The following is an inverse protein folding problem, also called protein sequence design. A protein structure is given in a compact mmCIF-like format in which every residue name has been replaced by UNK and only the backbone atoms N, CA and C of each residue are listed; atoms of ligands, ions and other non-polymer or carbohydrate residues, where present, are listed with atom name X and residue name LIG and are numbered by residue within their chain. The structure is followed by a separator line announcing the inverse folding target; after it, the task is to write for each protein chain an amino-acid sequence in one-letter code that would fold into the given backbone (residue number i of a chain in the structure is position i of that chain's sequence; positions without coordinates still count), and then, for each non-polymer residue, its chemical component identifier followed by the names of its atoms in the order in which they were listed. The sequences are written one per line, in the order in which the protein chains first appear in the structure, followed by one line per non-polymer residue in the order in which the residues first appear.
data_IF_178919725941
#
_entry.id   IF_178919725941
#
_cell.length_a   1.000
_cell.length_b   1.000
_cell.length_c   1.000
_cell.angle_alpha   90.00
_cell.angle_beta   90.00
_cell.angle_gamma   90.00
#
_symmetry.space_group_name_H-M   'P 1'
#
loop_
_entity.id
_entity.type
_entity.pdbx_description
1 polymer ?
#
# COMPACT_ATOMS: atom_id res chain seq x y z
N UNK A 1 6.15 1.52 53.11
CA UNK A 1 4.85 1.37 52.39
C UNK A 1 5.54 2.07 50.98
N UNK A 2 5.93 1.11 49.86
CA UNK A 2 6.21 1.39 48.72
C UNK A 2 4.82 1.70 47.64
N UNK A 3 4.22 2.20 47.38
CA UNK A 3 2.85 2.37 46.35
C UNK A 3 3.31 1.71 44.70
N UNK A 4 2.83 0.96 44.56
CA UNK A 4 2.88 0.23 43.37
C UNK A 4 1.82 1.07 42.27
N UNK A 5 2.24 2.25 41.87
CA UNK A 5 1.60 2.60 40.48
C UNK A 5 1.71 1.46 39.73
N UNK A 6 0.54 1.32 39.14
CA UNK A 6 0.18 0.82 37.92
C UNK A 6 -0.24 1.83 37.01
N UNK A 7 0.55 2.27 35.91
CA UNK A 7 0.08 2.53 35.01
C UNK A 7 -0.90 1.82 33.99
N UNK A 8 -2.43 2.13 34.16
CA UNK A 8 -3.22 1.49 33.46
C UNK A 8 -3.31 2.20 31.97
N UNK A 9 -3.23 1.77 30.81
CA UNK A 9 -3.04 2.27 29.72
C UNK A 9 -4.61 1.97 29.27
N UNK A 10 -5.54 3.01 28.99
CA UNK A 10 -6.60 3.17 28.88
C UNK A 10 -6.34 3.09 27.33
N UNK A 11 -6.54 2.02 26.42
CA UNK A 11 -6.88 1.76 25.16
C UNK A 11 -8.19 2.70 24.56
N UNK A 12 -7.68 3.82 24.41
CA UNK A 12 -8.90 4.06 23.60
C UNK A 12 -8.59 3.83 22.72
N UNK A 13 -9.56 2.85 21.46
CA UNK A 13 -9.66 2.93 19.84
C UNK A 13 -9.14 3.91 19.02
N UNK A 14 -7.94 3.37 18.73
CA UNK A 14 -7.40 4.45 18.00
C UNK A 14 -8.14 4.46 16.52
N UNK A 15 -8.99 5.40 16.26
CA UNK A 15 -9.43 5.65 14.97
C UNK A 15 -8.21 5.84 13.83
N UNK A 16 -8.59 5.18 13.36
CA UNK A 16 -6.77 4.83 12.08
C UNK A 16 -7.65 5.68 11.20
N UNK A 17 -6.97 7.18 11.13
CA UNK A 17 -7.54 7.68 9.54
C UNK A 17 -6.50 7.44 8.09
N UNK A 18 -7.56 6.73 7.62
CA UNK A 18 -7.52 5.98 6.47
C UNK A 18 -7.21 6.69 5.41
N UNK A 19 -7.45 7.98 5.25
CA UNK A 19 -6.89 8.95 4.37
C UNK A 19 -5.74 9.61 4.30
N UNK A 20 -5.33 10.39 5.83
CA UNK A 20 -4.19 10.43 6.46
C UNK A 20 -3.17 9.16 6.10
N UNK A 21 -3.42 8.23 6.59
CA UNK A 21 -2.67 7.16 5.90
C UNK A 21 -1.98 6.66 4.55
N UNK A 22 -2.67 6.73 3.69
CA UNK A 22 -2.82 6.99 2.17
C UNK A 22 -2.11 8.22 1.77
N UNK A 23 -2.13 9.05 2.44
CA UNK A 23 -1.45 10.10 1.40
C UNK A 23 -0.23 10.04 2.01
N UNK A 24 0.55 9.55 3.25
CA UNK A 24 1.91 9.37 3.76
C UNK A 24 2.33 8.17 3.14
N UNK A 25 1.55 7.05 1.92
CA UNK A 25 2.14 6.35 1.23
C UNK A 25 2.35 6.95 -0.20
N UNK A 26 1.05 7.96 -0.43
CA UNK A 26 1.42 8.83 -1.61
C UNK A 26 2.60 9.87 -1.74
N UNK A 27 3.49 10.58 -0.58
CA UNK A 27 4.67 11.28 -0.56
C UNK A 27 5.51 10.51 -0.40
N UNK A 28 5.99 8.93 -0.25
CA UNK A 28 6.71 8.43 -0.81
C UNK A 28 7.09 8.22 -1.92
N UNK A 29 6.37 8.32 -3.22
CA UNK A 29 6.83 9.15 -5.07
C UNK A 29 7.86 9.89 -5.38
N UNK A 30 7.61 11.19 -3.62
CA UNK A 30 8.72 12.09 -3.90
C UNK A 30 10.27 11.39 -3.95
N UNK A 31 10.11 10.66 -2.74
CA UNK A 31 11.38 9.67 -1.82
C UNK A 31 11.66 9.19 -3.79
N UNK A 32 11.02 8.13 -4.02
CA UNK A 32 11.25 7.47 -5.47
C UNK A 32 11.89 8.34 -6.55
N UNK A 33 11.16 9.68 -6.79
CA UNK A 33 11.82 10.59 -7.84
C UNK A 33 13.36 10.94 -7.20
N UNK A 34 13.37 11.53 -5.95
CA UNK A 34 14.90 11.60 -5.75
C UNK A 34 15.50 10.57 -5.66
N UNK A 35 15.90 9.26 -5.49
CA UNK A 35 16.11 8.03 -5.32
C UNK A 35 16.49 7.68 -7.20
N UNK A 36 15.50 8.26 -7.83
CA UNK A 36 15.71 8.12 -9.42
C UNK A 36 17.33 9.14 -10.06
N UNK A 37 16.73 10.23 -9.58
CA UNK A 37 17.71 11.48 -9.86
C UNK A 37 19.38 10.90 -9.42
N UNK A 38 19.13 10.43 -8.21
CA UNK A 38 20.79 10.09 -7.49
C UNK A 38 20.90 9.04 -8.03
N UNK A 39 20.82 7.97 -8.85
CA UNK A 39 21.14 6.86 -9.34
C UNK A 39 21.31 7.48 -10.96
N UNK A 40 21.34 8.40 -11.85
CA UNK A 40 21.64 9.25 -13.03
C UNK A 40 22.48 9.83 -12.45
N UNK A 41 22.93 10.37 -11.09
CA UNK A 41 23.63 11.33 -10.86
C UNK A 41 24.94 10.90 -10.69
N UNK A 42 24.92 9.58 -9.79
CA UNK A 42 26.07 8.81 -9.47
C UNK A 42 26.56 7.41 -11.08
N UNK A 43 25.32 7.56 -11.52
CA UNK A 43 26.04 6.61 -13.17
C UNK A 43 26.77 7.90 -13.91
N UNK A 44 26.64 8.94 -13.84
CA UNK A 44 26.82 10.08 -14.85
C UNK A 44 27.56 11.00 -14.88
N UNK A 45 27.44 11.40 -13.14
CA UNK A 45 28.78 12.67 -12.90
C UNK A 45 29.98 11.82 -12.07
N UNK A 46 29.52 11.02 -10.69
CA UNK A 46 30.40 10.46 -10.59
C UNK A 46 30.87 9.01 -11.54
N UNK A 47 30.99 9.27 -12.40
CA UNK A 47 31.58 7.95 -13.11
C UNK A 47 31.44 6.59 -12.73
N UNK A 48 30.27 6.13 -12.53
CA UNK A 48 30.42 4.69 -12.03
C UNK A 48 30.44 3.59 -12.61
N UNK A 49 30.70 3.59 -14.36
CA UNK A 49 31.11 2.45 -15.00
C UNK A 49 32.27 2.68 -15.37
N UNK A 50 32.61 3.89 -15.28
CA UNK A 50 34.37 4.05 -15.38
C UNK A 50 35.03 3.63 -13.72
N UNK A 51 34.93 3.72 -12.73
CA UNK A 51 34.97 3.00 -11.44
C UNK A 51 35.34 1.30 -11.86
N UNK A 52 34.32 1.00 -12.11
CA UNK A 52 34.24 -0.76 -11.82
C UNK A 52 34.68 -1.08 -13.49
N UNK A 53 35.57 -0.36 -14.48
CA UNK A 53 36.24 -1.00 -15.81
C UNK A 53 37.33 -1.41 -15.60
N UNK A 54 37.97 -1.35 -14.60
CA UNK A 54 39.27 -2.11 -14.27
C UNK A 54 39.23 -3.71 -13.69
N UNK A 55 37.90 -3.92 -12.83
CA UNK A 55 37.51 -5.18 -12.15
C UNK A 55 37.24 -5.99 -13.55
N UNK A 56 37.40 -7.57 -12.91
CA UNK A 56 37.33 -8.24 -13.87
C UNK A 56 35.55 -8.38 -14.36
N UNK A 57 36.10 -9.25 -15.33
CA UNK A 57 33.84 -9.46 -16.01
C UNK A 57 33.23 -9.50 -14.88
N UNK A 58 33.20 -11.08 -14.17
CA UNK A 58 32.41 -11.42 -13.10
C UNK A 58 32.09 -10.29 -12.16
N UNK A 59 33.53 -9.15 -11.85
CA UNK A 59 33.16 -8.44 -10.65
C UNK A 59 32.32 -7.27 -11.11
N UNK A 60 32.67 -7.09 -11.98
CA UNK A 60 32.37 -5.31 -13.52
C UNK A 60 30.54 -5.94 -13.38
N UNK A 61 30.31 -7.00 -14.21
CA UNK A 61 29.09 -7.47 -13.86
C UNK A 61 27.82 -7.69 -12.69
N UNK A 62 28.74 -7.87 -11.70
CA UNK A 62 27.95 -8.24 -10.42
C UNK A 62 27.52 -6.61 -9.53
N UNK A 63 28.50 -5.99 -9.68
CA UNK A 63 28.44 -4.61 -8.93
C UNK A 63 28.03 -3.69 -10.10
N UNK A 64 27.87 -3.68 -11.29
CA UNK A 64 26.55 -3.09 -11.94
C UNK A 64 25.49 -3.38 -12.19
N UNK A 65 25.07 -4.22 -11.01
CA UNK A 65 23.81 -4.61 -10.83
C UNK A 65 22.94 -3.39 -10.07
N UNK A 66 23.83 -2.67 -9.02
CA UNK A 66 23.44 -1.86 -8.35
C UNK A 66 22.72 -1.11 -8.28
N UNK A 67 22.92 -0.81 -9.54
CA UNK A 67 22.33 0.47 -10.85
C UNK A 67 21.64 0.17 -11.37
N UNK A 68 21.34 -0.72 -12.43
CA UNK A 68 20.15 -1.47 -13.22
C UNK A 68 19.45 -1.47 -11.89
N UNK A 69 19.23 -2.71 -11.12
CA UNK A 69 18.48 -2.92 -10.24
C UNK A 69 17.95 -2.30 -9.39
N UNK A 70 18.42 -1.43 -8.77
CA UNK A 70 18.09 -0.24 -8.18
C UNK A 70 17.39 1.00 -9.29
N UNK A 71 17.74 1.65 -9.59
CA UNK A 71 16.94 2.47 -10.93
C UNK A 71 15.51 1.40 -10.83
N UNK A 72 16.07 0.32 -11.97
CA UNK A 72 14.07 -0.07 -12.15
C UNK A 72 13.46 -0.34 -11.05
N UNK A 73 14.07 -0.36 -9.87
CA UNK A 73 13.17 -0.65 -8.81
C UNK A 73 12.58 0.57 -8.43
N UNK A 74 12.99 1.43 -8.56
CA UNK A 74 12.46 3.34 -7.96
C UNK A 74 11.58 3.82 -8.83
N UNK A 75 11.68 3.07 -10.65
CA UNK A 75 10.73 3.65 -11.45
C UNK A 75 9.29 2.92 -11.76
N UNK A 76 9.68 1.51 -11.26
CA UNK A 76 8.48 0.81 -10.94
C UNK A 76 7.82 1.09 -9.53
N UNK A 77 8.45 1.28 -8.78
CA UNK A 77 7.70 1.28 -6.90
C UNK A 77 6.91 2.65 -7.41
N UNK A 78 7.34 3.72 -8.24
CA UNK A 78 6.94 5.35 -8.22
C UNK A 78 5.24 5.04 -9.20
N UNK A 79 5.29 4.36 -10.23
CA UNK A 79 4.25 4.14 -10.72
C UNK A 79 3.18 3.16 -10.24
N UNK A 80 3.58 2.39 -9.30
CA UNK A 80 2.89 1.27 -8.84
C UNK A 80 2.20 1.85 -7.31
N UNK A 81 3.21 2.85 -6.53
CA UNK A 81 2.34 4.00 -6.23
C UNK A 81 1.44 4.79 -6.38
N UNK A 82 1.60 5.53 -7.28
CA UNK A 82 0.63 5.79 -8.58
C UNK A 82 -0.69 5.40 -8.38
N UNK A 83 -0.51 4.21 -9.37
CA UNK A 83 -1.55 3.47 -9.78
C UNK A 83 -2.11 3.02 -8.39
N UNK A 84 -1.68 2.47 -7.64
CA UNK A 84 -2.49 1.90 -6.50
C UNK A 84 -3.08 3.48 -5.37
N UNK A 85 -2.67 4.39 -5.52
CA UNK A 85 -3.26 5.11 -4.64
C UNK A 85 -4.58 6.10 -5.69
N UNK A 86 -4.41 5.62 -6.93
CA UNK A 86 -5.46 6.51 -7.97
C UNK A 86 -7.11 5.47 -7.87
N UNK A 87 -8.17 6.70 -7.13
CA UNK A 87 -9.09 5.80 -7.13
C UNK A 87 -9.36 4.90 -8.36
N UNK A 88 -9.69 5.65 -9.53
CA UNK A 88 -10.17 4.79 -10.86
C UNK A 88 -9.14 3.04 -10.65
N UNK A 89 -8.17 3.08 -10.86
CA UNK A 89 -7.27 1.97 -10.84
C UNK A 89 -8.01 0.77 -9.85
N UNK A 90 -7.63 1.76 -8.43
CA UNK A 90 -8.21 0.76 -6.94
C UNK A 90 -8.77 1.27 -6.07
N UNK A 91 -10.43 1.21 -6.72
CA UNK A 91 -11.62 2.07 -5.76
C UNK A 91 -12.09 1.87 -4.40
N UNK A 92 -11.40 0.58 -4.16
CA UNK A 92 -11.35 0.43 -2.95
C UNK A 92 -10.22 -0.04 -2.02
N UNK A 93 -10.65 0.45 -0.51
CA UNK A 93 -9.16 -0.11 0.61
C UNK A 93 -8.45 -1.34 0.15
N UNK A 94 -8.98 -2.21 0.14
CA UNK A 94 -9.09 -3.81 -0.17
C UNK A 94 -8.30 -3.35 -1.35
N UNK A 95 -8.73 -3.49 -2.60
CA UNK A 95 -7.88 -3.33 -3.82
C UNK A 95 -6.20 -2.43 -4.18
N UNK A 96 -6.84 -1.65 -3.30
CA UNK A 96 -5.47 -0.82 -2.97
C UNK A 96 -4.24 -1.54 -2.08
N UNK A 97 -4.81 -2.02 -1.10
CA UNK A 97 -4.22 -2.87 -0.16
C UNK A 97 -3.56 -4.18 -0.92
N UNK A 98 -4.08 -5.09 -1.25
CA UNK A 98 -4.04 -6.05 -2.37
C UNK A 98 -2.76 -5.49 -3.20
N UNK A 99 -2.98 -4.67 -4.21
CA UNK A 99 -2.52 -4.32 -5.08
C UNK A 99 -0.64 -3.82 -4.93
N UNK A 100 -0.64 -3.18 -3.65
CA UNK A 100 0.21 -2.61 -3.33
C UNK A 100 1.30 -3.96 -2.26
N UNK A 101 0.23 -4.59 -1.80
CA UNK A 101 1.29 -5.61 -1.22
C UNK A 101 2.14 -7.02 -1.59
N UNK A 102 1.40 -6.82 -2.90
CA UNK A 102 2.39 -8.04 -3.94
C UNK A 102 3.12 -6.94 -3.98
N UNK A 103 3.27 -5.91 -4.82
CA UNK A 103 4.44 -5.43 -5.44
C UNK A 103 5.35 -5.18 -4.99
N UNK A 104 5.15 -4.59 -3.53
CA UNK A 104 6.68 -4.04 -2.60
C UNK A 104 7.08 -5.17 -2.35
N UNK A 105 6.45 -6.35 -1.78
CA UNK A 105 7.49 -7.76 -0.92
C UNK A 105 8.02 -7.96 -2.54
N UNK A 106 7.81 -8.15 -3.89
CA UNK A 106 9.04 -8.54 -4.92
C UNK A 106 9.80 -7.30 -5.10
N UNK A 107 9.50 -5.94 -5.36
CA UNK A 107 10.54 -4.73 -5.45
C UNK A 107 11.59 -4.69 -4.34
N UNK A 108 11.29 -5.56 -2.75
CA UNK A 108 11.81 -5.15 -1.55
C UNK A 108 13.15 -6.43 -2.29
N UNK A 109 12.59 -7.60 -2.60
CA UNK A 109 13.15 -8.89 -2.59
C UNK A 109 14.69 -8.32 -3.76
N UNK A 110 14.32 -7.20 -5.01
CA UNK A 110 15.27 -7.35 -5.65
C UNK A 110 16.18 -6.58 -5.70
N UNK A 111 15.85 -4.99 -4.71
CA UNK A 111 16.52 -4.21 -4.56
C UNK A 111 17.55 -4.61 -3.46
N UNK A 112 17.21 -5.74 -1.99
CA UNK A 112 17.83 -5.97 -1.15
C UNK A 112 18.67 -7.10 -1.51
N UNK A 113 18.22 -8.17 -2.86
CA UNK A 113 19.26 -9.13 -3.07
C UNK A 113 20.64 -8.16 -4.12
N UNK A 114 20.27 -6.94 -4.47
CA UNK A 114 21.08 -6.50 -5.13
C UNK A 114 22.25 -6.06 -4.50
N UNK A 115 21.59 -4.54 -3.05
CA UNK A 115 22.68 -4.09 -2.13
C UNK A 115 23.55 -5.29 -1.30
N UNK A 116 22.55 -6.54 -1.24
CA UNK A 116 23.56 -7.23 -0.36
C UNK A 116 24.62 -8.02 -0.92
N UNK A 117 24.80 -8.69 -2.29
CA UNK A 117 25.40 -9.39 -2.95
C UNK A 117 26.42 -8.34 -3.60
N UNK A 118 26.34 -7.26 -4.11
CA UNK A 118 27.35 -6.08 -4.24
C UNK A 118 28.13 -5.36 -2.67
N UNK A 119 27.63 -5.26 -1.63
CA UNK A 119 28.49 -4.99 -0.27
C UNK A 119 28.83 -6.17 -0.06
N UNK A 120 28.79 -7.69 -0.03
CA UNK A 120 29.61 -8.39 0.11
C UNK A 120 30.75 -8.64 -0.83
N UNK A 121 30.55 -8.44 -2.12
CA UNK A 121 31.80 -8.41 -2.91
C UNK A 121 32.81 -7.49 -2.96
N UNK A 122 32.35 -6.09 -2.50
CA UNK A 122 33.46 -4.88 -2.93
C UNK A 122 34.09 -5.25 -1.33
N UNK A 123 33.34 -5.72 -0.46
CA UNK A 123 34.05 -6.11 1.37
C UNK A 123 35.19 -7.12 1.08
N UNK A 124 34.59 -8.80 0.00
CA UNK A 124 36.05 -9.00 -0.37
C UNK A 124 37.26 -8.55 -0.81
N UNK A 125 36.63 -7.27 -1.81
CA UNK A 125 38.08 -6.97 -3.08
C UNK A 125 38.56 -5.79 -2.29
N UNK A 126 38.12 -5.19 -1.17
CA UNK A 126 38.71 -4.11 -0.20
C UNK A 126 38.54 -2.93 -1.69
N UNK A 127 37.30 -2.89 -2.13
CA UNK A 127 36.75 -2.02 -3.40
C UNK A 127 35.84 -0.51 -3.07
N UNK A 128 35.69 0.16 -2.45
CA UNK A 128 35.05 1.25 -1.33
C UNK A 128 34.92 2.45 -2.38
N UNK A 129 34.43 2.15 -3.50
CA UNK A 129 34.32 3.38 -4.22
C UNK A 129 33.21 4.11 -3.70
N UNK A 130 33.44 5.25 -3.60
CA UNK A 130 31.99 6.54 -3.09
C UNK A 130 30.95 5.81 -4.17
N UNK A 131 30.73 5.98 -5.38
CA UNK A 131 29.70 5.89 -6.23
C UNK A 131 28.71 4.58 -6.07
N UNK A 132 29.70 3.69 -5.96
CA UNK A 132 29.28 2.09 -5.21
C UNK A 132 28.58 2.45 -3.54
N UNK A 133 28.93 3.02 -2.68
CA UNK A 133 28.88 2.76 -1.39
C UNK A 133 27.75 3.67 -1.44
N UNK A 134 27.32 4.65 -2.29
CA UNK A 134 26.30 5.81 -1.82
C UNK A 134 25.21 4.79 -2.57
N UNK A 135 25.25 4.38 -4.15
CA UNK A 135 24.15 3.46 -4.70
C UNK A 135 24.10 2.52 -3.99
N UNK A 136 24.52 1.87 -2.88
CA UNK A 136 24.06 0.62 -1.48
C UNK A 136 23.55 0.95 -1.07
N UNK A 137 23.72 2.19 -0.23
CA UNK A 137 23.15 3.40 0.55
C UNK A 137 21.25 3.42 0.28
N UNK A 138 21.30 3.81 -1.04
CA UNK A 138 19.94 4.38 -1.87
C UNK A 138 19.27 3.21 -2.10
N UNK A 139 19.84 2.07 -2.07
CA UNK A 139 19.09 0.77 -1.87
C UNK A 139 18.26 0.48 -0.60
N UNK A 140 18.99 1.12 0.02
CA UNK A 140 18.86 0.32 1.20
C UNK A 140 17.71 1.55 1.99
N UNK A 141 17.68 2.95 1.86
CA UNK A 141 16.42 3.32 2.01
C UNK A 141 15.50 2.78 0.98
N UNK A 142 15.35 2.76 -0.28
CA UNK A 142 14.37 1.93 -0.57
C UNK A 142 13.83 1.07 -0.06
N UNK A 143 14.69 0.21 0.27
CA UNK A 143 13.72 -1.19 1.25
C UNK A 143 13.36 -0.68 2.56
N UNK A 144 13.68 0.48 3.10
CA UNK A 144 13.49 1.12 4.38
C UNK A 144 12.06 1.79 4.39
N UNK A 145 11.79 2.80 3.00
CA UNK A 145 10.34 2.92 2.43
C UNK A 145 9.68 2.11 2.50
N UNK A 146 9.96 0.69 1.58
CA UNK A 146 8.84 -0.16 1.26
C UNK A 146 8.65 -0.69 2.74
N UNK A 147 9.34 -0.82 3.79
CA UNK A 147 8.76 -0.93 5.29
C UNK A 147 7.84 -0.46 5.72
N UNK A 148 8.32 0.95 5.60
CA UNK A 148 7.29 2.02 6.10
C UNK A 148 5.83 1.65 5.35
N UNK A 149 6.01 1.46 4.39
CA UNK A 149 4.49 1.36 3.02
C UNK A 149 3.69 0.34 3.55
N UNK A 150 4.69 -1.12 4.22
CA UNK A 150 3.90 -2.55 4.53
C UNK A 150 3.67 -2.35 5.52
N UNK A 151 4.10 -1.38 6.51
CA UNK A 151 3.64 -1.45 8.58
C UNK A 151 2.43 -0.49 8.15
N UNK A 152 2.10 0.73 7.13
CA UNK A 152 0.96 1.48 6.91
C UNK A 152 -0.51 0.78 6.29
N UNK A 153 0.50 -0.24 5.26
CA UNK A 153 -1.15 -1.33 4.97
C UNK A 153 -1.27 -2.70 5.94
N UNK A 154 -0.47 -3.13 6.55
CA UNK A 154 -0.48 -4.01 8.35
C UNK A 154 -1.57 -3.20 8.85
N UNK A 155 -1.24 -1.69 9.54
CA UNK A 155 -1.93 -0.92 10.28
C UNK A 155 -3.75 -0.95 9.28
N UNK A 156 -3.93 -0.79 7.97
CA UNK A 156 -5.23 -0.30 7.00
C UNK A 156 -5.43 -1.68 7.16
N UNK A 157 -4.75 -2.58 7.35
CA UNK A 157 -5.45 -4.45 7.17
C UNK A 157 -6.70 -4.66 8.43
N UNK A 158 -5.92 -3.49 9.23
CA UNK A 158 -6.86 -4.13 10.78
C UNK A 158 -8.49 -3.38 10.99
N UNK A 159 -8.39 -1.78 9.83
CA UNK A 159 -9.26 -0.96 10.06
C UNK A 159 -10.93 -1.97 9.87
N UNK A 160 -12.09 -1.31 10.09
CA UNK A 160 -13.17 -1.78 9.65
C UNK A 160 -13.25 -1.98 8.63
N UNK A 161 -12.94 -1.41 8.00
CA UNK A 161 -13.75 -0.60 6.15
C UNK A 161 -12.95 -1.94 5.41
N UNK A 162 -11.71 -2.08 5.65
CA UNK A 162 -10.96 -3.06 4.80
C UNK A 162 -11.45 -4.66 5.35
N UNK A 163 -11.79 -5.48 7.07
CA UNK A 163 -12.79 -6.21 6.91
C UNK A 163 -13.84 -6.64 6.83
N UNK A 164 -14.08 -5.53 6.09
CA UNK A 164 -15.88 -5.44 5.35
C UNK A 164 -15.79 -5.65 3.95
N UNK A 165 -14.86 -5.16 3.80
CA UNK A 165 -14.44 -5.11 2.06
C UNK A 165 -13.79 -6.56 2.12
N UNK A 166 -13.29 -6.84 2.74
CA UNK A 166 -12.70 -8.50 2.86
C UNK A 166 -14.03 -9.80 3.39
N UNK A 167 -15.01 -8.91 3.38
CA UNK A 167 -15.96 -9.95 4.20
C UNK A 167 -15.79 -10.81 5.65
N UNK A 168 -14.82 -10.19 6.25
CA UNK A 168 -14.57 -10.65 7.49
C UNK A 168 -15.12 -9.71 8.70
N UNK A 169 -15.86 -8.45 8.82
CA UNK A 169 -16.63 -8.67 9.34
C UNK A 169 -18.14 -9.31 9.37
N UNK A 170 -18.90 -9.56 11.11
CA UNK A 170 -20.10 -10.11 10.48
C UNK A 170 -21.28 -8.71 10.83
N UNK A 171 -22.34 -8.72 10.66
CA UNK A 171 -23.29 -8.02 11.23
C UNK A 171 -23.11 -6.94 12.40
N UNK A 172 -22.88 -7.96 13.10
CA UNK A 172 -22.86 -8.35 14.97
C UNK A 172 -21.40 -7.33 15.18
N UNK A 173 -20.55 -7.37 14.37
CA UNK A 173 -19.36 -6.25 14.59
C UNK A 173 -19.56 -4.88 14.28
N UNK A 174 -20.87 -4.22 13.60
CA UNK A 174 -20.86 -2.80 13.38
C UNK A 174 -21.84 -2.47 14.75
N UNK A 175 -21.11 -1.48 14.90
CA UNK A 175 -21.41 -0.42 16.07
C UNK A 175 -23.16 0.12 16.16
N UNK A 176 -23.60 -0.25 17.04
CA UNK A 176 -25.39 -0.13 17.03
C UNK A 176 -25.55 1.11 16.33
N UNK A 177 -24.76 1.74 16.46
CA UNK A 177 -25.15 3.33 15.93
C UNK A 177 -25.04 3.95 14.45
N UNK A 178 -24.01 2.52 13.84
CA UNK A 178 -24.13 2.34 12.36
C UNK A 178 -24.73 1.46 11.70
N UNK A 179 -25.90 0.89 12.97
CA UNK A 179 -27.26 0.05 12.27
C UNK A 179 -28.39 0.88 11.83
N UNK A 180 -28.51 0.45 10.39
CA UNK A 180 -29.86 1.46 9.75
C UNK A 180 -30.85 1.20 10.69
N UNK A 181 -31.38 2.60 11.18
CA UNK A 181 -32.51 2.12 12.52
C UNK A 181 -33.48 1.82 11.67
N UNK A 182 -34.11 0.36 11.85
CA UNK A 182 -34.72 0.14 11.07
C UNK A 182 -36.20 -0.23 11.81
N UNK A 183 -36.49 0.64 12.55
CA UNK A 183 -38.07 1.04 13.24
C UNK A 183 -38.44 1.70 11.96
N UNK A 184 -38.86 1.37 10.53
CA UNK A 184 -40.01 2.13 9.98
C UNK A 184 -40.91 1.24 10.55
N UNK A 185 -41.84 1.73 11.64
CA UNK A 185 -43.03 1.01 11.81
C UNK A 185 -44.15 1.69 10.89
N UNK A 186 -43.95 0.95 9.59
CA UNK A 186 -45.30 1.11 8.94
C UNK A 186 -46.46 0.48 9.19
N UNK A 187 -47.10 1.40 9.99
CA UNK A 187 -48.78 1.95 10.71
C UNK A 187 -49.30 1.53 9.39
N UNK A 188 -49.18 0.39 8.17
CA UNK A 188 -50.27 0.51 7.62
C UNK A 188 -51.87 -0.14 8.13
N UNK A 189 -52.40 0.15 8.99
CA UNK A 189 -53.98 0.02 8.85
C UNK A 189 -54.41 -0.22 7.46
N UNK A 190 -54.76 -0.64 6.89
CA UNK A 190 -55.24 -1.31 5.72
C UNK A 190 -55.39 -2.90 5.14
N UNK A 191 -56.81 -3.07 5.20
CA UNK A 191 -57.28 -5.05 5.22
C UNK A 191 -56.17 -5.36 3.81
N UNK A 192 -55.84 -6.33 4.45
CA UNK A 192 -54.74 -7.17 2.99
C UNK A 192 -55.95 -8.32 2.29
N UNK A 193 -56.05 -7.80 1.08
CA UNK A 193 -56.59 -8.81 -0.30
C UNK A 193 -55.60 -9.68 -0.47
N UNK A 194 -56.11 -10.80 0.21
CA UNK A 194 -54.68 -11.58 -0.38
C UNK A 194 -55.22 -12.33 -2.00
N UNK A 195 -54.33 -11.77 -2.56
CA UNK A 195 -54.00 -12.22 -4.10
C UNK A 195 -52.90 -13.13 -4.20
N UNK A 196 -53.07 -14.27 -4.29
CA UNK A 196 -51.94 -15.77 -4.47
C UNK A 196 -51.08 -15.22 -4.86
N UNK A 197 -49.88 -16.03 -4.11
CA UNK A 197 -48.32 -16.02 -4.72
C UNK A 197 -48.56 -17.52 -6.04
N UNK A 198 -48.08 -17.16 -7.15
CA UNK A 198 -48.04 -18.08 -8.21
C UNK A 198 -46.44 -18.54 -8.57
N UNK A 199 -45.68 -19.06 -7.78
CA UNK A 199 -44.34 -19.27 -8.30
C UNK A 199 -44.25 -19.45 -9.44
N UNK A 200 -43.02 -19.35 -10.19
CA UNK A 200 -42.74 -19.14 -11.43
C UNK A 200 -41.44 -18.51 -11.69
N UNK A 201 -40.25 -18.74 -11.99
CA UNK A 201 -38.82 -18.41 -12.86
C UNK A 201 -39.12 -17.08 -13.58
N UNK A 202 -37.80 -16.76 -13.25
CA UNK A 202 -36.97 -15.36 -14.66
C UNK A 202 -36.94 -14.32 -14.17
N UNK A 203 -35.90 -13.35 -14.42
CA UNK A 203 -35.89 -12.16 -14.94
C UNK A 203 -35.92 -11.11 -14.11
N UNK A 204 -34.72 -10.56 -13.65
CA UNK A 204 -34.71 -8.78 -13.46
C UNK A 204 -35.80 -7.75 -13.42
N UNK A 205 -35.54 -6.97 -12.93
CA UNK A 205 -35.90 -5.51 -12.77
C UNK A 205 -34.80 -5.33 -11.83
N UNK A 206 -34.22 -3.79 -12.45
CA UNK A 206 -34.38 -2.89 -13.03
C UNK A 206 -34.35 -1.66 -11.80
N UNK A 207 -33.50 -0.66 -11.44
CA UNK A 207 -33.74 0.83 -10.50
C UNK A 207 -34.29 1.61 -11.30
N UNK A 208 -35.83 1.58 -10.87
CA UNK A 208 -36.55 3.10 -11.50
C UNK A 208 -36.13 4.24 -10.51
N UNK A 209 -35.77 5.41 -11.23
CA UNK A 209 -35.48 6.58 -11.05
C UNK A 209 -36.39 7.25 -10.55
N UNK A 210 -36.17 7.87 -9.17
CA UNK A 210 -37.36 8.41 -8.30
C UNK A 210 -36.89 9.79 -9.01
N UNK A 211 -37.75 10.55 -10.07
CA UNK A 211 -37.90 12.08 -10.16
C UNK A 211 -38.93 12.63 -9.33
N UNK A 212 -38.56 13.15 -8.46
CA UNK A 212 -39.20 14.59 -7.95
C UNK A 212 -39.89 15.22 -8.26
N UNK A 213 -41.03 15.85 -8.75
CA UNK A 213 -41.50 16.39 -9.02
C UNK A 213 -43.05 16.72 -8.26
N UNK A 214 -42.53 17.61 -6.83
CA UNK A 214 -43.70 18.67 -6.58
C UNK A 214 -43.29 19.43 -5.71
N UNK A 215 -42.71 20.52 -5.97
CA UNK A 215 -43.26 22.11 -5.11
C UNK A 215 -43.73 22.91 -5.78
N UNK A 216 -44.84 23.36 -5.90
CA UNK A 216 -45.88 24.30 -6.00
C UNK A 216 -45.46 25.26 -7.42
#
# INVERSE_FOLDING_TARGET
MRGFFTMSYTITNEIIDIDQQIEIIKMKRQNMKEYEEQFIHHKSIEHFYECIKELNPEDNFLISKIYSKGRDTVISLNSIIFDSTYPPNTPTLKKLIDHLSVNLEYHKNICESAYKAVEKRIHELEFYEWSILEMINICKYICADIDQISDILNLLKQTKTYRLQKGTLQMDDIDPIMKPSTTIQNNYNAPIQQSMIQSGHNNTMSVNQIYNQALQ
#
